data_IF_769190052396
#
_entry.id   IF_769190052396
#
_cell.length_a   1.000
_cell.length_b   1.000
_cell.length_c   1.000
_cell.angle_alpha   90.00
_cell.angle_beta   90.00
_cell.angle_gamma   90.00
#
_symmetry.space_group_name_H-M   'P 1'
#
loop_
_entity.id
_entity.type
_entity.pdbx_description
1 polymer ?
#
# COMPACT_ATOMS: atom_id res chain seq x y z
N UNK A 1 3.11 25.54 11.97
CA UNK A 1 3.05 25.50 10.53
C UNK A 1 2.53 25.04 10.29
N UNK A 2 1.75 24.76 9.21
CA UNK A 2 0.88 23.64 9.01
C UNK A 2 1.67 22.71 7.69
N UNK A 3 1.46 21.68 7.43
CA UNK A 3 2.70 20.73 7.09
C UNK A 3 2.22 20.77 5.52
N UNK A 4 0.91 21.12 5.00
CA UNK A 4 0.67 21.25 3.73
C UNK A 4 -0.57 22.72 3.91
N UNK A 5 -0.72 23.21 3.05
CA UNK A 5 -1.08 24.73 2.70
C UNK A 5 -2.68 24.41 2.33
N UNK A 6 -3.90 24.95 2.44
CA UNK A 6 -5.09 24.61 1.78
C UNK A 6 -4.73 25.12 0.42
N UNK A 7 -3.94 26.31 0.34
CA UNK A 7 -3.74 26.04 -1.72
C UNK A 7 -3.46 25.41 -1.95
N UNK A 8 -2.52 24.38 -1.98
CA UNK A 8 -1.85 23.11 -2.80
C UNK A 8 -2.77 21.92 -2.26
N UNK A 9 -3.82 21.78 -1.29
CA UNK A 9 -4.67 20.69 -1.42
C UNK A 9 -5.61 21.49 -2.79
N UNK A 10 -6.25 22.62 -3.00
CA UNK A 10 -6.96 23.31 -4.12
C UNK A 10 -6.65 22.63 -5.54
N UNK A 11 -5.32 23.18 -5.39
CA UNK A 11 -4.51 23.02 -6.58
C UNK A 11 -4.30 21.44 -6.84
N UNK A 12 -4.44 20.42 -5.78
CA UNK A 12 -4.29 18.80 -6.19
C UNK A 12 -5.47 18.50 -6.38
N UNK A 13 -7.03 19.09 -6.09
CA UNK A 13 -7.78 18.50 -6.68
C UNK A 13 -9.09 17.49 -5.06
N UNK A 14 -7.83 17.74 -3.91
CA UNK A 14 -8.49 17.02 -3.08
C UNK A 14 -9.69 17.15 -2.41
N UNK A 15 -10.21 18.67 -2.55
CA UNK A 15 -11.21 19.00 -2.32
C UNK A 15 -13.07 18.21 -3.31
N UNK A 16 -12.49 17.52 -4.04
CA UNK A 16 -13.32 16.73 -4.66
C UNK A 16 -13.81 15.07 -3.87
N UNK A 17 -14.55 15.49 -3.32
CA UNK A 17 -15.71 14.17 -2.83
C UNK A 17 -16.80 13.24 -3.83
N UNK A 18 -17.12 12.38 -3.71
CA UNK A 18 -17.96 11.54 -4.23
C UNK A 18 -19.14 11.93 -5.10
N UNK A 19 -19.92 11.58 -5.71
CA UNK A 19 -21.32 12.05 -6.53
C UNK A 19 -22.47 11.93 -5.14
N UNK A 20 -23.19 12.60 -5.13
CA UNK A 20 -24.01 13.00 -4.11
C UNK A 20 -25.39 11.72 -3.71
N UNK A 21 -25.40 11.02 -4.64
CA UNK A 21 -26.24 9.67 -4.92
C UNK A 21 -25.32 8.25 -4.03
N UNK A 22 -24.22 8.76 -3.94
CA UNK A 22 -23.25 7.76 -2.81
C UNK A 22 -22.73 8.21 -1.86
N UNK A 23 -24.06 9.22 -1.19
CA UNK A 23 -23.66 9.64 0.35
C UNK A 23 -23.41 8.65 1.16
N UNK A 24 -22.99 9.13 2.10
CA UNK A 24 -22.83 8.24 3.75
C UNK A 24 -22.83 8.95 4.57
N UNK A 25 -23.75 8.66 5.65
CA UNK A 25 -23.97 9.82 7.38
C UNK A 25 -22.93 9.82 7.36
N UNK A 26 -21.88 9.02 7.91
CA UNK A 26 -20.48 9.26 8.39
C UNK A 26 -19.78 10.38 7.66
N UNK A 27 -19.54 10.33 6.35
CA UNK A 27 -18.76 11.64 6.02
C UNK A 27 -19.60 13.16 6.33
N UNK A 28 -20.86 13.27 6.66
CA UNK A 28 -22.06 14.60 6.56
C UNK A 28 -20.84 15.66 7.50
N UNK A 29 -19.98 15.19 8.26
CA UNK A 29 -19.12 15.63 9.26
C UNK A 29 -18.03 16.52 8.50
N UNK A 30 -17.67 16.05 7.84
CA UNK A 30 -16.59 16.45 6.38
C UNK A 30 -16.93 16.81 5.01
N UNK A 31 -18.28 17.46 4.77
CA UNK A 31 -18.61 17.78 3.50
C UNK A 31 -18.99 19.23 4.21
N UNK A 32 -18.79 20.28 2.74
CA UNK A 32 -18.33 21.51 3.39
C UNK A 32 -20.25 21.89 2.27
N UNK A 33 -20.17 21.59 1.08
CA UNK A 33 -21.36 21.74 0.01
C UNK A 33 -21.42 20.58 -1.06
N UNK A 34 -22.77 20.69 -1.55
CA UNK A 34 -22.38 19.70 -2.67
C UNK A 34 -22.54 20.77 -4.12
N UNK A 35 -22.01 20.65 -4.72
CA UNK A 35 -22.12 21.42 -6.55
C UNK A 35 -21.85 20.54 -7.42
N UNK A 36 -22.73 20.69 -8.29
CA UNK A 36 -22.79 19.59 -9.32
C UNK A 36 -22.83 18.43 -9.82
N UNK A 37 -24.00 17.79 -8.17
CA UNK A 37 -23.77 16.33 -8.14
C UNK A 37 -22.64 15.73 -7.46
N UNK A 38 -21.71 16.57 -6.80
CA UNK A 38 -20.59 16.26 -6.41
C UNK A 38 -20.29 17.03 -5.20
N UNK A 39 -20.21 16.14 -4.27
CA UNK A 39 -20.03 16.85 -2.83
C UNK A 39 -18.62 17.53 -2.60
N UNK A 40 -18.09 18.81 -1.89
CA UNK A 40 -17.43 19.11 -1.94
C UNK A 40 -16.37 19.20 -0.47
N UNK A 41 -15.45 18.51 0.18
CA UNK A 41 -14.66 18.75 1.24
C UNK A 41 -14.36 19.67 1.96
N UNK A 42 -14.50 20.04 3.50
CA UNK A 42 -14.43 20.60 4.04
C UNK A 42 -12.50 20.72 4.55
N UNK A 43 -11.68 21.86 3.63
CA UNK A 43 -10.21 21.34 3.80
C UNK A 43 -9.99 22.13 5.10
N UNK A 44 -10.49 22.86 5.59
CA UNK A 44 -9.79 23.72 6.70
C UNK A 44 -9.85 22.39 7.95
N UNK A 45 -11.00 21.60 8.04
CA UNK A 45 -10.85 20.30 8.86
C UNK A 45 -9.47 19.55 8.27
N UNK A 46 -9.14 18.97 6.93
CA UNK A 46 -8.77 18.44 6.05
C UNK A 46 -7.21 18.62 6.80
N UNK A 47 -7.10 19.63 6.85
CA UNK A 47 -5.37 20.42 7.06
C UNK A 47 -5.09 19.84 8.87
N UNK A 48 -6.08 20.73 9.44
CA UNK A 48 -6.12 19.97 10.90
C UNK A 48 -5.59 18.66 11.28
N UNK A 49 -6.63 17.66 10.52
CA UNK A 49 -6.27 16.26 10.87
C UNK A 49 -4.96 15.75 9.76
N UNK A 50 -4.37 16.50 8.41
CA UNK A 50 -2.74 15.91 8.28
C UNK A 50 -1.94 16.68 9.42
N UNK A 51 -2.34 17.69 9.74
CA UNK A 51 -0.99 18.12 11.02
C UNK A 51 -0.88 17.33 12.56
N UNK A 52 -2.30 16.78 12.45
CA UNK A 52 -2.21 15.81 13.76
C UNK A 52 -1.87 14.32 13.33
N UNK A 53 -2.07 13.89 11.91
CA UNK A 53 -1.86 12.70 11.56
C UNK A 53 0.00 12.81 11.42
N UNK A 54 0.53 13.91 10.81
CA UNK A 54 1.94 14.18 10.93
C UNK A 54 2.39 14.01 12.13
N UNK A 55 2.26 14.96 12.95
CA UNK A 55 2.24 15.00 14.73
C UNK A 55 2.57 13.36 14.81
N UNK A 56 1.78 12.66 15.22
CA UNK A 56 1.35 10.93 15.40
C UNK A 56 2.62 9.94 14.70
N UNK A 57 2.63 10.37 13.23
CA UNK A 57 3.82 9.95 12.77
C UNK A 57 5.05 10.26 12.73
N UNK A 58 5.32 11.37 13.45
CA UNK A 58 6.38 11.56 13.56
C UNK A 58 7.12 11.44 14.74
N UNK A 59 6.46 11.01 16.14
CA UNK A 59 6.14 10.31 17.45
C UNK A 59 6.30 9.01 16.86
N UNK A 60 5.95 8.46 16.19
CA UNK A 60 6.38 6.83 15.91
C UNK A 60 7.76 6.25 15.54
N UNK A 61 8.06 7.24 14.65
CA UNK A 61 9.35 7.54 13.80
C UNK A 61 10.56 7.72 14.84
N UNK A 62 10.31 8.76 15.69
CA UNK A 62 10.93 9.23 16.67
C UNK A 62 11.45 7.91 17.98
N UNK A 63 10.13 7.62 18.01
CA UNK A 63 10.34 6.15 19.12
C UNK A 63 10.72 5.26 18.28
N UNK A 64 11.91 4.80 17.12
CA UNK A 64 11.83 3.77 16.35
C UNK A 64 11.20 2.96 15.92
N UNK A 65 10.17 3.31 15.57
CA UNK A 65 9.11 2.43 14.77
C UNK A 65 9.44 2.45 13.48
N UNK A 66 8.45 1.55 12.63
CA UNK A 66 8.34 1.07 11.00
C UNK A 66 7.27 1.41 10.70
N UNK A 67 6.92 2.34 9.67
CA UNK A 67 5.60 2.51 9.36
C UNK A 67 5.55 1.90 7.54
N UNK A 68 3.88 1.48 7.49
CA UNK A 68 3.53 0.33 6.23
C UNK A 68 3.03 1.40 5.83
N UNK A 69 3.67 1.63 4.14
CA UNK A 69 2.76 2.55 3.60
C UNK A 69 1.86 1.51 2.36
N UNK A 70 0.49 1.99 2.54
CA UNK A 70 -0.35 0.48 1.72
C UNK A 70 -1.07 1.75 0.77
N UNK A 71 -0.92 1.38 -0.67
CA UNK A 71 -1.47 2.19 -1.50
C UNK A 71 -1.69 1.29 -2.89
N UNK A 72 -2.70 0.34 -2.51
CA UNK A 72 -3.49 -0.84 -3.76
C UNK A 72 -4.08 -0.22 -4.62
N UNK A 73 -4.97 1.05 -4.52
CA UNK A 73 -5.38 1.68 -5.51
C UNK A 73 -4.54 2.30 -6.87
N UNK A 74 -4.74 1.94 -7.97
CA UNK A 74 -4.18 2.41 -9.06
C UNK A 74 -3.03 3.56 -9.23
N UNK A 75 -4.27 4.15 -8.79
CA UNK A 75 -3.61 5.53 -8.96
C UNK A 75 -3.02 6.54 -7.98
N UNK A 76 -2.60 5.37 -6.67
CA UNK A 76 -1.55 5.67 -5.76
C UNK A 76 -0.85 4.99 -5.61
N UNK A 77 -0.82 3.36 -6.46
CA UNK A 77 0.86 3.07 -6.26
C UNK A 77 1.79 3.40 -6.51
N UNK A 78 2.04 3.90 -7.51
CA UNK A 78 3.72 4.49 -8.03
C UNK A 78 4.14 5.56 -7.21
N UNK A 79 2.87 6.65 -6.82
CA UNK A 79 2.85 7.67 -5.40
C UNK A 79 3.47 6.66 -4.35
N UNK A 80 3.09 6.10 -3.53
CA UNK A 80 3.21 5.45 -2.60
C UNK A 80 4.78 4.38 -2.53
N UNK A 81 4.70 3.86 -3.38
CA UNK A 81 6.11 3.08 -3.94
C UNK A 81 7.64 3.98 -3.74
N UNK A 82 7.22 5.32 -4.84
CA UNK A 82 8.68 6.48 -4.33
C UNK A 82 8.78 6.85 -3.61
N UNK A 83 7.40 6.89 -2.55
CA UNK A 83 7.80 7.63 -1.61
C UNK A 83 8.06 7.18 -0.03
N UNK A 84 8.20 5.77 -0.01
CA UNK A 84 8.01 5.05 0.47
C UNK A 84 9.40 4.77 0.73
N UNK A 85 10.28 4.23 -0.96
CA UNK A 85 11.59 4.16 -1.03
C UNK A 85 12.28 5.41 -0.73
N UNK A 86 12.05 6.39 -1.11
CA UNK A 86 12.72 7.50 -0.36
C UNK A 86 12.58 7.84 0.38
N UNK A 87 11.72 7.36 1.74
CA UNK A 87 11.98 7.45 3.46
C UNK A 87 12.44 6.15 3.59
N UNK A 88 13.06 5.13 3.13
CA UNK A 88 13.01 3.46 3.40
C UNK A 88 12.55 3.20 4.36
N UNK A 89 11.18 3.40 3.83
CA UNK A 89 9.96 2.33 4.89
C UNK A 89 9.51 1.17 3.87
N UNK A 90 8.92 0.29 4.59
CA UNK A 90 7.91 -0.51 3.86
C UNK A 90 6.99 -0.29 3.27
N UNK A 91 6.40 -0.71 2.07
CA UNK A 91 5.24 -0.80 1.55
C UNK A 91 4.73 -1.52 0.94
N UNK A 92 3.45 -1.58 0.67
CA UNK A 92 2.23 -2.45 0.03
C UNK A 92 1.74 -1.44 -1.67
N UNK A 93 1.79 -1.39 -2.49
CA UNK A 93 1.69 -0.85 -3.67
C UNK A 93 0.55 -1.87 -4.65
N UNK A 94 0.92 -3.33 -4.23
CA UNK A 94 0.06 -4.64 -4.74
C UNK A 94 -1.50 -4.87 -3.99
N UNK A 95 -1.48 -6.00 -4.44
CA UNK A 95 -2.94 -6.47 -3.68
C UNK A 95 -2.78 -6.72 -2.18
N UNK A 96 -2.98 -6.35 -0.88
CA UNK A 96 -3.57 -6.62 -0.06
C UNK A 96 -3.88 -8.11 0.19
N UNK A 97 -3.17 -8.86 0.85
CA UNK A 97 -3.13 -10.27 0.87
C UNK A 97 -4.01 -10.60 1.97
N UNK A 98 -5.13 -11.46 2.49
CA UNK A 98 -6.01 -11.96 3.47
C UNK A 98 -5.06 -12.60 4.62
N UNK A 99 -4.79 -11.92 5.36
CA UNK A 99 -4.07 -12.30 7.14
C UNK A 99 -2.29 -11.87 6.96
N UNK A 100 -2.26 -10.69 6.30
CA UNK A 100 -0.91 -9.98 6.34
C UNK A 100 -0.56 -9.90 7.44
N UNK A 101 -1.22 -9.64 8.16
CA UNK A 101 -1.14 -8.84 9.68
C UNK A 101 -1.51 -10.02 10.94
N UNK A 102 -2.61 -10.63 10.76
CA UNK A 102 -3.03 -11.42 11.41
C UNK A 102 -2.70 -13.09 11.15
N UNK A 103 -2.41 -13.69 9.96
CA UNK A 103 -1.71 -15.14 9.45
C UNK A 103 -0.01 -14.83 9.10
N UNK A 104 0.82 -13.87 9.18
CA UNK A 104 1.95 -13.64 9.14
C UNK A 104 2.63 -15.25 8.78
N UNK A 105 2.65 -15.81 9.85
CA UNK A 105 3.81 -17.10 9.47
C UNK A 105 3.36 -18.00 8.39
N UNK A 106 2.08 -17.74 7.93
CA UNK A 106 1.72 -18.58 6.64
C UNK A 106 2.20 -17.36 5.66
N UNK A 107 2.31 -16.69 5.41
CA UNK A 107 2.79 -15.61 4.19
C UNK A 107 4.07 -15.76 4.20
N UNK A 108 4.52 -15.87 5.45
CA UNK A 108 6.03 -15.73 5.55
C UNK A 108 6.53 -17.12 5.44
N UNK A 109 5.99 -18.30 4.74
CA UNK A 109 5.99 -19.55 5.09
C UNK A 109 6.56 -19.39 3.04
N UNK A 110 5.77 -18.76 2.42
CA UNK A 110 5.48 -18.56 1.11
C UNK A 110 6.56 -17.68 0.55
N UNK A 111 7.04 -16.81 0.98
CA UNK A 111 8.71 -15.88 0.59
C UNK A 111 9.71 -17.26 1.09
N UNK A 112 9.51 -17.74 2.33
CA UNK A 112 11.02 -18.56 2.05
C UNK A 112 10.77 -19.91 1.21
N UNK A 113 9.75 -20.56 0.64
CA UNK A 113 9.72 -21.25 -0.58
C UNK A 113 9.86 -20.65 -1.21
N UNK A 114 9.94 -19.13 -1.91
CA UNK A 114 10.58 -18.95 -3.09
C UNK A 114 11.54 -18.49 -2.83
N UNK A 115 12.22 -18.10 -2.06
CA UNK A 115 13.73 -17.70 -1.89
C UNK A 115 14.30 -19.47 -2.09
N UNK A 116 13.73 -20.49 -1.56
CA UNK A 116 14.13 -21.96 -1.98
C UNK A 116 14.16 -22.55 -3.02
N UNK A 117 13.17 -21.48 -4.15
CA UNK A 117 12.75 -21.95 -5.33
C UNK A 117 13.98 -21.64 -6.05
N UNK A 118 14.47 -20.28 -6.21
CA UNK A 118 15.36 -19.52 -6.15
C UNK A 118 16.51 -19.67 -6.24
N UNK A 119 17.25 -20.10 -4.79
CA UNK A 119 17.99 -20.82 -4.54
C UNK A 119 18.02 -22.50 -5.49
N UNK A 120 17.45 -23.33 -5.52
CA UNK A 120 17.59 -24.57 -6.41
C UNK A 120 17.57 -24.27 -7.56
N UNK A 121 16.90 -22.92 -8.43
CA UNK A 121 17.59 -22.78 -9.82
C UNK A 121 18.93 -22.14 -10.16
N UNK A 122 19.70 -21.55 -8.82
CA UNK A 122 20.80 -21.16 -9.06
C UNK A 122 22.04 -22.24 -9.18
N UNK A 123 21.79 -23.40 -8.50
CA UNK A 123 22.30 -24.36 -7.75
C UNK A 123 22.52 -25.15 -9.25
N UNK A 124 21.50 -25.35 -10.01
CA UNK A 124 21.35 -26.45 -10.41
C UNK A 124 21.34 -27.70 -10.50
N UNK A 125 20.05 -27.59 -9.21
CA UNK A 125 19.27 -28.61 -8.85
C UNK A 125 18.31 -28.84 -10.01
N UNK A 126 17.68 -28.21 -10.47
CA UNK A 126 16.28 -28.31 -11.47
C UNK A 126 16.69 -29.37 -12.63
N UNK A 127 18.72 -29.30 -12.72
CA UNK A 127 19.03 -30.33 -13.63
C UNK A 127 18.93 -31.86 -13.34
N UNK A 128 19.27 -31.76 -11.98
CA UNK A 128 18.94 -33.34 -11.85
C UNK A 128 17.60 -33.68 -11.73
N UNK A 129 16.25 -32.64 -11.83
CA UNK A 129 15.12 -33.46 -11.74
C UNK A 129 14.25 -34.07 -12.96
N UNK A 130 12.88 -34.97 -12.96
CA UNK A 130 12.50 -35.15 -14.18
C UNK A 130 12.19 -33.66 -14.75
N UNK A 131 12.36 -33.35 -16.39
CA UNK A 131 11.32 -32.36 -16.47
C UNK A 131 10.08 -32.17 -16.59
N UNK A 132 8.64 -32.79 -15.94
CA UNK A 132 8.07 -32.59 -15.49
C UNK A 132 7.57 -31.89 -13.94
N UNK A 133 8.77 -32.33 -13.21
CA UNK A 133 8.52 -31.66 -11.80
C UNK A 133 9.17 -30.16 -11.96
N UNK A 134 10.17 -30.24 -12.97
CA UNK A 134 10.86 -29.00 -13.12
C UNK A 134 9.62 -27.75 -13.35
N UNK A 135 9.24 -28.22 -14.56
CA UNK A 135 7.98 -27.64 -14.91
C UNK A 135 6.71 -26.90 -13.96
N UNK A 136 6.73 -28.17 -12.93
CA UNK A 136 5.89 -27.59 -11.65
C UNK A 136 6.32 -27.05 -11.09
N UNK A 137 8.07 -26.74 -10.49
CA UNK A 137 8.45 -25.62 -9.42
C UNK A 137 8.35 -24.19 -10.54
N UNK A 138 9.14 -24.40 -11.77
CA UNK A 138 8.47 -23.08 -12.26
C UNK A 138 7.44 -22.33 -12.80
N UNK A 139 6.30 -23.21 -12.56
CA UNK A 139 5.17 -22.27 -12.21
C UNK A 139 4.57 -21.95 -11.23
N UNK A 140 5.02 -23.10 -10.03
CA UNK A 140 4.49 -22.74 -8.71
C UNK A 140 5.85 -21.52 -8.48
N UNK A 141 6.74 -20.84 -8.79
CA UNK A 141 7.62 -19.97 -8.85
C UNK A 141 7.41 -18.77 -9.22
N UNK A 142 6.52 -18.55 -10.55
CA UNK A 142 5.80 -17.69 -11.29
C UNK A 142 4.59 -17.72 -10.39
N UNK A 143 3.57 -18.09 -9.39
CA UNK A 143 2.55 -17.95 -9.17
C UNK A 143 3.34 -17.09 -7.47
N UNK A 144 4.35 -17.79 -6.99
CA UNK A 144 4.79 -17.25 -5.78
C UNK A 144 5.33 -15.74 -5.71
N UNK A 145 6.23 -15.68 -6.99
CA UNK A 145 6.63 -14.41 -7.27
C UNK A 145 5.77 -13.12 -7.47
N UNK A 146 5.14 -13.37 -7.96
CA UNK A 146 3.49 -12.46 -7.79
C UNK A 146 2.75 -12.44 -6.82
N UNK A 147 2.90 -13.37 -5.84
CA UNK A 147 2.84 -12.74 -4.65
C UNK A 147 3.53 -12.26 -3.69
N UNK A 148 4.79 -12.65 -4.12
CA UNK A 148 5.63 -11.89 -3.05
C UNK A 148 6.15 -10.77 -3.32
N UNK A 149 6.14 -10.09 -4.82
CA UNK A 149 6.36 -8.65 -5.34
C UNK A 149 5.19 -7.76 -4.72
N UNK A 150 4.27 -8.68 -3.17
CA UNK A 150 2.98 -8.05 -2.64
C UNK A 150 3.24 -7.98 -1.33
N UNK A 151 4.47 -8.50 -1.33
CA UNK A 151 4.54 -8.27 0.13
C UNK A 151 6.35 -7.80 0.78
N UNK A 152 6.82 -8.07 -0.43
CA UNK A 152 8.52 -7.65 0.03
C UNK A 152 8.51 -6.18 -0.30
N UNK A 153 7.13 -5.51 -1.33
CA UNK A 153 7.60 -4.24 -1.48
C UNK A 153 7.48 -3.15 -0.19
#
# INVERSE_FOLDING_TARGET
MAVVSMKQLLEAGVHFGHPTRKWNPKMKKYIFTARNDIYILDLEKTVTLIDEAYAFVKSVVEAGGNILFVGTKKQAKDAVIEEAQRAGMFYMGNRWLGGTLTNFKTIRSRVDRLTKLNQMEQTGEFDLLPKKEVLGLKAEEIVEEAKTEEVEA
#
